data_IF_871624772750
#
_entry.id   IF_871624772750
#
_cell.length_a   1.000
_cell.length_b   1.000
_cell.length_c   1.000
_cell.angle_alpha   90.00
_cell.angle_beta   90.00
_cell.angle_gamma   90.00
#
_symmetry.space_group_name_H-M   'P 1'
#
loop_
_entity.id
_entity.type
_entity.pdbx_description
1 polymer ?
#
# COMPACT_ATOMS: atom_id res chain seq x y z
N UNK A 1 -9.21 4.62 13.03
CA UNK A 1 -9.79 5.64 14.31
C UNK A 1 -10.90 6.52 13.62
N UNK A 2 -11.60 6.32 13.04
CA UNK A 2 -12.59 7.05 12.28
C UNK A 2 -13.24 7.76 13.06
N UNK A 3 -13.46 9.25 13.58
CA UNK A 3 -14.29 10.03 13.91
C UNK A 3 -13.86 10.74 15.51
N UNK A 4 -12.73 10.26 15.96
CA UNK A 4 -11.77 10.13 16.89
C UNK A 4 -11.32 12.00 16.36
N UNK A 5 -11.35 12.13 17.66
CA UNK A 5 -10.23 13.51 17.84
C UNK A 5 -9.07 13.91 18.29
N UNK A 6 -8.37 14.51 17.77
CA UNK A 6 -6.99 14.34 17.74
C UNK A 6 -5.96 13.93 18.80
N UNK A 7 -6.73 14.09 20.23
CA UNK A 7 -6.41 14.05 21.32
C UNK A 7 -6.07 12.64 21.72
N UNK A 8 -7.22 11.85 21.34
CA UNK A 8 -7.76 9.98 21.42
C UNK A 8 -7.10 9.62 20.62
N UNK A 9 -6.83 9.96 19.51
CA UNK A 9 -6.00 9.31 18.32
C UNK A 9 -4.41 9.34 18.63
N UNK A 10 -3.62 9.98 19.74
CA UNK A 10 -2.82 10.47 20.14
C UNK A 10 -2.08 9.59 21.19
N UNK A 11 -3.14 9.38 22.62
CA UNK A 11 -3.93 8.52 23.25
C UNK A 11 -3.69 7.56 22.97
N UNK A 12 -4.23 6.98 22.25
CA UNK A 12 -4.79 5.31 21.47
C UNK A 12 -3.33 5.02 20.86
N UNK A 13 -2.55 5.81 20.05
CA UNK A 13 -1.49 5.00 19.38
C UNK A 13 -0.30 5.14 21.07
N UNK A 14 -0.54 6.10 21.59
CA UNK A 14 0.55 5.47 22.93
C UNK A 14 0.52 4.34 23.58
N UNK A 15 -0.95 4.10 23.34
CA UNK A 15 -1.32 3.38 24.05
C UNK A 15 -0.93 1.91 23.32
N UNK A 16 -1.04 1.70 22.53
CA UNK A 16 -0.96 0.50 21.07
C UNK A 16 0.79 0.32 21.74
N UNK A 17 1.86 1.39 21.35
CA UNK A 17 2.81 0.96 21.82
C UNK A 17 3.73 0.82 23.36
N UNK A 18 2.66 1.06 24.73
CA UNK A 18 2.80 0.57 25.81
C UNK A 18 2.33 -0.83 26.01
N UNK A 19 1.07 -0.90 25.29
CA UNK A 19 0.89 -2.48 25.46
C UNK A 19 1.82 -3.50 24.70
N UNK A 20 2.49 -3.14 23.39
CA UNK A 20 3.74 -3.94 22.86
C UNK A 20 4.49 -4.00 23.48
N UNK A 21 5.38 -3.00 24.25
CA UNK A 21 6.09 -2.55 25.36
C UNK A 21 6.09 -4.07 26.77
N UNK A 22 4.74 -4.53 26.93
CA UNK A 22 4.73 -5.46 28.13
C UNK A 22 4.92 -6.72 26.96
N UNK A 23 5.42 -7.08 25.81
CA UNK A 23 5.57 -8.46 25.34
C UNK A 23 7.19 -8.79 25.04
N UNK A 24 7.67 -9.54 25.18
CA UNK A 24 9.60 -9.65 24.77
C UNK A 24 9.77 -9.55 23.53
N UNK A 25 8.76 -9.76 22.20
CA UNK A 25 9.06 -9.80 21.36
C UNK A 25 7.72 -8.92 20.90
N UNK A 26 7.70 -7.94 19.82
CA UNK A 26 6.42 -7.57 19.53
C UNK A 26 6.57 -6.76 17.85
N UNK A 27 5.58 -6.45 17.36
CA UNK A 27 5.58 -5.70 15.81
C UNK A 27 4.56 -4.82 16.37
N UNK A 28 4.52 -3.38 15.78
CA UNK A 28 3.44 -2.25 15.81
C UNK A 28 3.81 -2.11 13.69
N UNK A 29 2.56 -2.51 13.65
CA UNK A 29 2.33 -1.64 11.28
C UNK A 29 1.23 -0.22 12.03
N UNK A 30 1.59 0.48 11.38
CA UNK A 30 1.38 1.90 11.38
C UNK A 30 1.35 2.21 9.87
N UNK A 31 -0.03 1.50 9.46
CA UNK A 31 -0.38 1.91 8.50
C UNK A 31 -1.22 3.10 7.44
N UNK A 32 -0.95 3.37 6.92
CA UNK A 32 -1.50 4.49 5.94
C UNK A 32 -1.04 5.69 6.79
N UNK A 33 0.33 6.17 7.01
CA UNK A 33 0.63 7.04 7.91
C UNK A 33 0.20 8.70 7.62
N UNK A 34 -0.02 8.95 6.45
CA UNK A 34 -0.91 10.30 5.84
C UNK A 34 -1.87 10.27 6.68
N UNK A 35 -2.55 9.01 6.65
CA UNK A 35 -3.83 9.25 6.65
C UNK A 35 -4.27 9.45 8.12
N UNK A 36 -3.17 8.83 8.93
CA UNK A 36 -3.37 8.90 10.79
C UNK A 36 -2.57 10.25 10.87
N UNK A 37 -2.05 10.61 10.42
CA UNK A 37 -1.85 12.47 10.49
C UNK A 37 -2.89 13.36 9.88
N UNK A 38 -4.17 12.53 9.12
CA UNK A 38 -4.82 13.76 8.55
C UNK A 38 -4.55 14.38 7.38
N UNK A 39 -3.53 14.02 6.55
CA UNK A 39 -2.65 14.55 5.66
C UNK A 39 -4.07 15.10 4.81
N UNK A 40 -3.69 15.99 3.77
CA UNK A 40 -4.56 16.88 2.73
C UNK A 40 -3.54 17.78 2.03
N UNK A 41 -3.49 17.84 0.76
CA UNK A 41 -2.61 18.50 -0.01
C UNK A 41 -2.79 19.81 -0.54
N UNK A 42 -4.38 20.01 0.21
CA UNK A 42 -4.48 21.41 -0.51
C UNK A 42 -4.34 22.63 0.97
N UNK A 43 -3.62 23.09 0.53
CA UNK A 43 -2.76 23.54 1.45
C UNK A 43 -2.17 23.18 3.10
N UNK A 44 -1.46 22.70 2.61
CA UNK A 44 -1.28 20.97 3.25
C UNK A 44 -1.33 21.49 4.60
N UNK A 45 -2.58 20.46 5.25
CA UNK A 45 -2.68 20.59 6.24
C UNK A 45 -2.20 19.25 7.03
N UNK A 46 -2.47 18.96 7.98
CA UNK A 46 -2.06 17.75 8.79
C UNK A 46 -2.32 18.22 10.43
N UNK A 47 -2.13 16.87 11.38
CA UNK A 47 -2.59 17.11 12.49
C UNK A 47 -1.17 17.44 13.34
N UNK A 48 -0.24 18.31 13.49
CA UNK A 48 1.01 18.16 13.99
C UNK A 48 1.24 17.31 15.54
N UNK A 49 -0.18 17.29 16.24
CA UNK A 49 -0.21 16.64 17.77
C UNK A 49 0.32 15.10 17.37
N UNK A 50 -0.69 14.91 16.39
CA UNK A 50 -0.26 12.98 15.56
C UNK A 50 1.15 13.15 15.67
N UNK A 51 1.79 14.15 14.42
CA UNK A 51 2.81 13.97 13.89
C UNK A 51 4.25 13.95 15.03
N UNK A 52 4.34 14.78 16.27
CA UNK A 52 5.08 14.67 17.54
C UNK A 52 5.00 13.52 18.29
N UNK A 53 3.61 12.90 18.72
CA UNK A 53 3.20 11.38 18.92
C UNK A 53 4.18 10.42 18.33
N UNK A 54 4.10 10.40 17.24
CA UNK A 54 4.41 9.67 16.21
C UNK A 54 6.47 9.73 16.09
N UNK A 55 6.47 11.00 16.34
CA UNK A 55 8.05 11.12 16.48
C UNK A 55 9.02 10.32 17.47
N UNK A 56 8.22 10.58 18.60
CA UNK A 56 8.51 10.41 19.92
C UNK A 56 8.25 8.39 19.79
N UNK A 57 7.21 7.95 19.85
CA UNK A 57 6.87 6.63 19.50
C UNK A 57 8.21 5.43 18.92
N UNK A 58 8.06 6.35 17.58
CA UNK A 58 9.44 5.66 16.66
C UNK A 58 10.64 5.41 16.82
N UNK A 59 11.15 6.81 17.91
CA UNK A 59 12.51 6.67 18.10
C UNK A 59 12.96 5.97 19.40
N UNK A 60 11.87 6.00 20.36
CA UNK A 60 11.65 5.26 21.80
C UNK A 60 12.07 3.85 21.51
N UNK A 61 13.15 3.97 22.35
CA UNK A 61 13.93 2.12 22.44
C UNK A 61 12.61 1.33 23.45
N UNK A 62 12.54 0.33 23.46
CA UNK A 62 11.46 -0.45 23.98
C UNK A 62 12.25 -0.89 25.64
N UNK A 63 11.25 -0.95 26.72
CA UNK A 63 12.33 -1.44 27.57
C UNK A 63 13.32 -2.63 27.63
N UNK A 64 14.38 -2.53 28.67
CA UNK A 64 15.38 -3.42 29.18
C UNK A 64 15.31 -4.68 28.42
N UNK A 65 15.58 -5.75 27.86
CA UNK A 65 15.13 -7.46 27.34
C UNK A 65 13.79 -7.16 26.32
N UNK A 66 13.38 -6.19 26.18
CA UNK A 66 12.60 -6.23 24.92
C UNK A 66 12.63 -5.95 23.61
N UNK A 67 12.11 -6.02 22.10
CA UNK A 67 12.23 -6.31 21.42
C UNK A 67 11.43 -5.43 20.26
N UNK A 68 11.35 -4.45 19.48
CA UNK A 68 10.13 -4.04 19.06
C UNK A 68 10.75 -3.52 17.67
N UNK A 69 9.70 -3.92 16.40
CA UNK A 69 9.97 -3.81 15.19
C UNK A 69 8.66 -2.87 14.61
N UNK A 70 8.81 -1.78 13.96
CA UNK A 70 7.91 -0.54 13.97
C UNK A 70 8.04 -0.70 11.93
N UNK A 71 6.83 -1.13 11.49
CA UNK A 71 6.72 -1.18 9.86
C UNK A 71 5.66 -0.14 9.85
N UNK A 72 5.92 1.10 9.34
CA UNK A 72 5.23 2.06 8.76
C UNK A 72 5.11 2.01 7.29
N UNK A 73 3.75 1.82 6.48
CA UNK A 73 3.31 2.51 5.10
C UNK A 73 2.64 3.65 4.80
N UNK A 74 3.37 3.93 3.78
CA UNK A 74 3.30 5.21 3.03
C UNK A 74 2.84 5.52 1.78
N UNK A 75 1.50 5.46 1.19
CA UNK A 75 1.33 6.57 -0.56
C UNK A 75 2.13 7.51 -0.43
N UNK A 76 2.87 8.53 0.38
CA UNK A 76 3.24 9.85 0.51
C UNK A 76 4.88 9.71 1.01
N UNK A 77 5.61 9.32 0.50
CA UNK A 77 7.26 9.26 1.35
C UNK A 77 7.62 10.67 1.27
N UNK A 78 7.53 11.56 0.02
CA UNK A 78 8.38 12.98 -0.01
C UNK A 78 7.39 13.87 0.96
N UNK A 79 6.08 13.59 1.33
CA UNK A 79 5.17 14.45 2.19
C UNK A 79 6.18 13.88 3.71
N UNK A 80 6.59 13.08 4.26
CA UNK A 80 6.57 12.14 5.31
C UNK A 80 8.29 12.54 5.15
N UNK A 81 9.10 12.73 4.52
CA UNK A 81 10.55 13.46 4.33
C UNK A 81 10.40 14.50 4.60
N UNK A 82 9.53 15.49 4.17
CA UNK A 82 9.06 17.06 4.42
C UNK A 82 9.01 17.06 5.66
N UNK A 83 8.52 16.69 6.37
CA UNK A 83 7.60 16.77 8.09
C UNK A 83 9.07 15.65 9.05
N UNK A 84 9.68 15.59 8.37
CA UNK A 84 10.77 14.73 9.25
C UNK A 84 10.67 13.11 9.81
N UNK A 85 9.59 12.85 9.72
CA UNK A 85 8.92 11.32 10.06
C UNK A 85 10.11 10.39 9.12
N UNK A 86 10.49 10.23 8.13
CA UNK A 86 10.90 9.37 7.74
C UNK A 86 11.91 9.09 7.76
N UNK A 87 13.16 10.37 8.63
CA UNK A 87 14.20 10.29 9.08
C UNK A 87 14.24 9.37 10.59
N UNK A 88 12.82 9.48 11.09
CA UNK A 88 12.77 8.42 12.44
C UNK A 88 12.84 6.90 12.16
N UNK A 89 12.59 6.75 10.96
CA UNK A 89 12.72 5.18 10.95
C UNK A 89 13.97 4.78 10.29
N UNK A 90 14.38 3.15 10.86
CA UNK A 90 15.85 2.83 10.19
C UNK A 90 16.46 2.55 8.85
N UNK A 91 14.88 1.88 8.35
CA UNK A 91 15.25 1.61 7.23
C UNK A 91 14.13 2.18 6.40
N UNK A 92 14.15 2.54 4.72
CA UNK A 92 13.18 2.80 4.42
C UNK A 92 13.49 2.17 2.98
N UNK A 93 12.60 1.27 2.44
CA UNK A 93 12.01 0.38 1.44
C UNK A 93 10.87 0.76 0.63
N UNK A 94 11.45 0.98 -0.84
CA UNK A 94 10.67 1.55 -1.65
C UNK A 94 10.06 0.51 -2.22
N UNK A 95 8.77 0.25 -2.31
CA UNK A 95 7.93 -0.30 -3.31
C UNK A 95 7.74 -0.07 -4.25
N UNK A 96 8.12 -0.29 -5.56
CA UNK A 96 7.98 0.42 -7.06
C UNK A 96 6.39 -0.32 -7.33
N UNK A 97 6.04 0.18 -8.72
CA UNK A 97 4.67 -0.03 -9.24
C UNK A 97 5.64 -1.63 -10.06
N UNK A 98 4.72 -2.46 -10.37
CA UNK A 98 4.64 -3.65 -11.22
C UNK A 98 5.95 -3.44 -13.03
N UNK A 99 6.54 -3.92 -13.59
CA UNK A 99 6.56 -3.26 -14.93
C UNK A 99 6.81 -5.07 -15.64
N UNK A 100 6.30 -4.82 -16.78
CA UNK A 100 6.54 -5.90 -17.68
C UNK A 100 6.78 -7.98 -17.92
N UNK A 101 7.84 -8.02 -16.82
CA UNK A 101 8.07 -9.31 -16.38
C UNK A 101 7.48 -9.76 -15.21
N UNK A 102 7.46 -8.96 -14.38
CA UNK A 102 6.68 -8.57 -12.70
C UNK A 102 5.05 -9.16 -13.32
N UNK A 103 4.47 -7.97 -14.34
CA UNK A 103 3.30 -8.37 -14.74
C UNK A 103 3.03 -9.35 -14.88
N UNK A 104 3.98 -9.99 -15.77
CA UNK A 104 3.59 -11.09 -16.71
C UNK A 104 3.96 -12.46 -16.01
N UNK A 105 4.84 -12.62 -14.69
CA UNK A 105 4.67 -13.54 -13.57
C UNK A 105 3.61 -13.71 -12.52
N UNK A 106 3.25 -11.98 -12.17
CA UNK A 106 1.71 -12.09 -11.84
C UNK A 106 0.62 -12.86 -12.31
N UNK A 107 0.48 -12.62 -13.61
CA UNK A 107 -0.89 -13.25 -14.64
C UNK A 107 -0.51 -14.45 -14.49
N UNK A 108 0.85 -14.84 -15.01
CA UNK A 108 0.83 -16.63 -14.86
C UNK A 108 0.18 -17.27 -13.35
N UNK A 109 0.96 -16.76 -12.09
CA UNK A 109 0.70 -17.17 -11.20
C UNK A 109 -1.02 -17.27 -10.69
N UNK A 110 -1.36 -15.86 -11.31
CA UNK A 110 -3.16 -16.05 -11.15
C UNK A 110 -3.58 -16.65 -11.77
N UNK A 111 -3.48 -17.49 -12.75
CA UNK A 111 -3.63 -19.02 -13.89
C UNK A 111 -5.04 -17.48 -14.77
N UNK A 112 -4.67 -16.90 -14.97
CA UNK A 112 -5.35 -15.70 -15.70
C UNK A 112 -5.67 -15.67 -17.12
N UNK A 113 -4.70 -16.46 -18.10
CA UNK A 113 -4.35 -16.30 -19.43
C UNK A 113 -4.03 -17.84 -19.34
N UNK A 114 -3.74 -17.95 -20.90
CA UNK A 114 -2.63 -19.22 -21.15
C UNK A 114 -1.69 -18.83 -21.35
N UNK A 115 -0.41 -19.34 -21.43
CA UNK A 115 1.09 -18.91 -20.88
C UNK A 115 1.07 -18.10 -22.21
N UNK A 116 0.56 -19.08 -23.43
CA UNK A 116 0.70 -18.26 -24.67
C UNK A 116 0.48 -16.52 -24.63
N UNK A 117 -0.51 -16.63 -24.14
CA UNK A 117 -1.41 -15.17 -24.45
C UNK A 117 -0.97 -13.75 -23.08
N UNK A 118 -0.31 -14.42 -22.52
CA UNK A 118 0.46 -13.49 -21.21
C UNK A 118 1.21 -12.55 -21.81
N UNK A 119 2.39 -12.70 -22.57
CA UNK A 119 3.22 -11.59 -23.55
C UNK A 119 1.34 -10.43 -24.15
N UNK A 120 0.95 -10.98 -24.83
CA UNK A 120 -0.35 -10.05 -25.17
C UNK A 120 -0.76 -9.25 -24.44
N UNK A 121 -1.50 -9.83 -23.05
CA UNK A 121 -1.83 -9.72 -22.50
C UNK A 121 -1.61 -8.01 -21.75
N UNK A 122 -0.12 -8.29 -21.80
CA UNK A 122 0.90 -7.38 -21.56
C UNK A 122 1.20 -6.40 -21.87
N UNK A 123 0.79 -7.03 -23.49
CA UNK A 123 1.29 -5.75 -24.53
C UNK A 123 0.15 -4.41 -24.90
N UNK A 124 -1.34 -5.48 -24.41
CA UNK A 124 -2.50 -4.55 -23.94
C UNK A 124 -2.53 -3.87 -22.66
N UNK A 125 -2.53 -4.56 -21.44
CA UNK A 125 -2.51 -3.49 -20.75
C UNK A 125 -1.09 -2.16 -20.48
N UNK A 126 -0.62 -2.11 -21.11
CA UNK A 126 0.95 -1.45 -21.34
C UNK A 126 0.31 -0.32 -22.45
N UNK A 127 -0.69 -0.95 -23.55
CA UNK A 127 -1.38 0.16 -24.61
C UNK A 127 -1.87 1.19 -23.50
N UNK A 128 -2.95 0.40 -22.84
CA UNK A 128 -4.20 1.70 -22.32
C UNK A 128 -3.92 2.19 -20.76
N UNK A 129 -3.15 1.22 -19.95
CA UNK A 129 -3.07 1.88 -18.56
C UNK A 129 -0.99 2.16 -18.41
N UNK A 130 -0.69 1.91 -19.49
CA UNK A 130 1.09 2.22 -19.11
C UNK A 130 1.77 1.47 -18.57
N UNK A 131 3.29 0.90 -18.30
CA UNK A 131 4.17 0.62 -18.19
C UNK A 131 4.24 0.29 -16.72
N UNK A 132 3.99 0.98 -15.97
CA UNK A 132 4.09 0.72 -14.44
C UNK A 132 2.85 0.85 -13.67
N UNK A 133 2.51 -0.76 -13.44
CA UNK A 133 0.99 -1.35 -13.06
C UNK A 133 1.39 -1.09 -11.52
N UNK A 134 0.35 -0.29 -10.31
CA UNK A 134 0.31 -0.74 -9.22
C UNK A 134 -0.25 -2.21 -9.06
N UNK A 135 0.30 -3.52 -8.18
CA UNK A 135 -0.32 -4.57 -7.82
C UNK A 135 -1.55 -4.83 -7.89
N UNK A 136 -1.98 -3.78 -6.51
CA UNK A 136 -3.29 -3.66 -6.16
C UNK A 136 -4.17 -3.25 -7.81
N UNK A 137 -3.97 -2.90 -8.66
CA UNK A 137 -4.60 -1.99 -10.12
C UNK A 137 -5.07 -3.22 -10.48
N UNK A 138 -3.49 -4.17 -10.85
CA UNK A 138 -3.59 -5.41 -12.13
C UNK A 138 -4.31 -6.28 -11.49
N UNK A 139 -4.69 -6.62 -10.22
CA UNK A 139 -5.87 -7.28 -9.42
C UNK A 139 -7.22 -6.92 -9.65
N UNK A 140 -7.34 -6.06 -9.32
CA UNK A 140 -8.20 -5.19 -9.56
C UNK A 140 -9.06 -5.19 -11.03
N UNK A 141 -8.26 -4.70 -12.54
CA UNK A 141 -9.01 -4.93 -13.78
C UNK A 141 -8.79 -6.54 -14.00
N UNK A 142 -8.16 -7.53 -13.39
CA UNK A 142 -8.01 -9.06 -13.86
C UNK A 142 -9.28 -9.58 -13.43
N UNK A 143 -10.12 -9.22 -11.77
CA UNK A 143 -11.21 -9.26 -11.43
C UNK A 143 -12.19 -8.85 -12.05
N UNK A 144 -12.45 -7.52 -13.01
CA UNK A 144 -13.62 -7.21 -13.70
C UNK A 144 -13.40 -7.73 -14.78
N UNK A 145 -12.23 -8.13 -15.41
CA UNK A 145 -12.10 -9.20 -16.82
C UNK A 145 -12.85 -10.39 -16.41
N UNK A 146 -12.39 -10.98 -15.20
CA UNK A 146 -12.96 -12.64 -14.75
C UNK A 146 -14.77 -12.34 -14.47
N UNK A 147 -14.98 -11.09 -14.57
CA UNK A 147 -16.61 -11.03 -13.93
C UNK A 147 -17.44 -11.16 -15.47
N UNK A 148 -16.87 -10.96 -16.39
CA UNK A 148 -17.11 -10.80 -18.04
C UNK A 148 -17.37 -12.51 -18.67
N UNK A 149 -16.78 -13.09 -17.77
CA UNK A 149 -16.49 -14.95 -17.40
C UNK A 149 -18.00 -15.41 -17.31
N UNK A 150 -18.41 -16.25 -18.57
CA UNK A 150 -19.92 -17.55 -18.40
C UNK A 150 -19.18 -18.12 -17.21
N UNK A 151 -18.12 -19.16 -16.89
CA UNK A 151 -18.03 -19.59 -15.71
C UNK A 151 -16.88 -19.24 -14.77
N UNK A 152 -17.12 -19.04 -13.32
CA UNK A 152 -16.31 -18.77 -12.45
C UNK A 152 -14.71 -19.55 -12.55
N UNK A 153 -13.77 -19.03 -12.44
CA UNK A 153 -12.26 -19.51 -12.74
C UNK A 153 -11.97 -20.23 -13.83
N UNK A 154 -12.90 -19.92 -15.50
CA UNK A 154 -12.00 -19.66 -16.59
C UNK A 154 -11.00 -18.76 -17.10
N UNK A 155 -10.58 -19.12 -17.95
CA UNK A 155 -9.17 -17.97 -18.93
C UNK A 155 -9.77 -16.90 -19.02
N UNK A 156 -9.36 -15.76 -18.94
CA UNK A 156 -9.72 -14.43 -19.32
C UNK A 156 -9.31 -14.52 -20.99
N UNK A 157 -10.48 -14.12 -21.87
CA UNK A 157 -10.53 -13.83 -23.20
C UNK A 157 -9.37 -12.32 -23.42
N UNK A 158 -8.36 -12.42 -24.44
CA UNK A 158 -7.78 -10.87 -24.42
C UNK A 158 -9.24 -10.07 -24.88
N UNK A 159 -9.80 -10.06 -25.62
CA UNK A 159 -10.99 -9.25 -25.88
C UNK A 159 -11.28 -8.53 -24.62
N UNK A 160 -12.01 -9.48 -23.95
CA UNK A 160 -12.69 -9.34 -22.79
C UNK A 160 -11.50 -8.15 -21.61
N UNK A 161 -10.31 -8.86 -21.95
CA UNK A 161 -9.00 -7.81 -21.18
C UNK A 161 -9.35 -6.49 -21.76
N UNK A 162 -8.93 -6.38 -23.12
CA UNK A 162 -8.91 -5.21 -24.08
C UNK A 162 -9.95 -4.09 -23.64
N UNK A 163 -11.37 -4.92 -23.75
CA UNK A 163 -12.34 -3.71 -23.45
C UNK A 163 -12.26 -3.26 -22.43
N UNK A 164 -12.01 -4.19 -20.82
CA UNK A 164 -11.96 -3.49 -19.18
C UNK A 164 -10.85 -2.83 -19.06
N UNK A 165 -9.67 -2.70 -19.77
CA UNK A 165 -8.98 -1.75 -19.94
C UNK A 165 -9.02 -0.80 -20.67
N UNK A 166 -9.52 -0.61 -21.92
CA UNK A 166 -10.25 0.50 -22.94
C UNK A 166 -10.97 1.14 -21.55
N UNK A 167 -12.15 0.68 -21.11
CA UNK A 167 -13.37 1.53 -20.64
C UNK A 167 -12.61 2.21 -19.15
N UNK A 168 -11.41 1.34 -18.80
CA UNK A 168 -10.43 2.19 -17.57
C UNK A 168 -9.49 3.47 -17.83
N UNK A 169 -8.67 3.20 -19.22
CA UNK A 169 -8.10 4.51 -19.65
C UNK A 169 -8.64 5.78 -20.23
N UNK A 170 -10.37 5.75 -20.44
CA UNK A 170 -10.80 6.84 -21.01
C UNK A 170 -11.05 7.93 -20.00
#
# INVERSE_FOLDING_TARGET
MVGYAEPAKGSTTTKIFEDAYKSPLSIVILDDIERLLEYVAIGPRFSNLILQVLLVLVKKQPPAGRKLLVIGTTSSGQVLDSMGLAEAFNVLLHVPALRGEEVSRVLAQEGAFAEADIPAAVDILAKYCGRDVPIKKLLLWLEMARQELPEQGGRVPLEAWQAVLQDLSS
#
